data_IF_039383181951
#
_entry.id   IF_039383181951
#
_cell.length_a   1.000
_cell.length_b   1.000
_cell.length_c   1.000
_cell.angle_alpha   90.00
_cell.angle_beta   90.00
_cell.angle_gamma   90.00
#
_symmetry.space_group_name_H-M   'P 1'
#
loop_
_entity.id
_entity.type
_entity.pdbx_description
1 polymer ?
#
# COMPACT_ATOMS: atom_id res chain seq x y z
N UNK A 1 -6.78 3.50 7.38
CA UNK A 1 -6.16 3.63 7.98
C UNK A 1 -5.07 5.16 8.27
N UNK A 2 -5.18 5.27 9.88
CA UNK A 2 -4.68 6.94 9.64
C UNK A 2 -5.41 7.37 10.62
N UNK A 3 -6.94 7.77 9.85
CA UNK A 3 -7.83 9.61 10.44
C UNK A 3 -8.78 8.55 11.77
N UNK A 4 -9.09 7.17 11.84
CA UNK A 4 -9.63 6.97 13.17
C UNK A 4 -8.83 6.31 14.61
N UNK A 5 -7.18 6.54 14.25
CA UNK A 5 -6.66 6.31 15.03
C UNK A 5 -6.29 7.52 16.17
N UNK A 6 -6.33 8.70 15.38
CA UNK A 6 -6.50 9.57 16.58
C UNK A 6 -6.94 9.99 17.61
N UNK A 7 -8.41 9.26 17.31
CA UNK A 7 -9.56 9.27 18.16
C UNK A 7 -9.34 9.19 19.92
N UNK A 8 -7.89 7.92 20.56
CA UNK A 8 -7.51 8.31 21.49
C UNK A 8 -6.74 9.40 22.31
N UNK A 9 -6.13 10.04 20.74
CA UNK A 9 -4.84 11.38 21.16
C UNK A 9 -6.06 12.49 21.26
N UNK A 10 -7.16 12.93 20.93
CA UNK A 10 -8.14 13.49 21.08
C UNK A 10 -9.13 13.58 22.48
N UNK A 11 -9.41 12.09 22.55
CA UNK A 11 -10.02 12.15 24.16
C UNK A 11 -8.58 12.35 25.27
N UNK A 12 -7.30 12.77 24.95
CA UNK A 12 -6.43 12.60 25.57
C UNK A 12 -5.99 11.17 26.55
N UNK A 13 -6.46 10.06 25.74
CA UNK A 13 -6.03 8.77 26.52
C UNK A 13 -4.62 8.13 26.02
N UNK A 14 -4.24 8.74 24.98
CA UNK A 14 -3.25 8.70 24.19
C UNK A 14 -1.64 9.55 23.71
N UNK A 15 -0.97 9.61 23.51
CA UNK A 15 0.39 10.44 23.14
C UNK A 15 0.35 10.55 21.87
N UNK A 16 0.94 11.59 20.64
CA UNK A 16 1.00 11.52 19.25
C UNK A 16 2.22 10.67 19.32
N UNK A 17 2.52 10.24 19.91
CA UNK A 17 3.96 9.27 19.86
C UNK A 17 2.78 7.79 19.34
N UNK A 18 2.15 7.58 20.45
CA UNK A 18 1.39 6.24 20.16
C UNK A 18 0.58 6.37 19.43
N UNK A 19 -0.02 7.03 18.85
CA UNK A 19 -0.94 6.96 17.60
C UNK A 19 0.10 6.85 16.25
N UNK A 20 0.87 7.63 16.07
CA UNK A 20 1.98 7.51 15.09
C UNK A 20 2.35 6.14 15.27
N UNK A 21 3.17 5.53 15.99
CA UNK A 21 2.96 3.76 16.36
C UNK A 21 2.36 3.22 16.13
N UNK A 22 1.07 3.30 16.42
CA UNK A 22 0.20 2.50 15.82
C UNK A 22 -0.52 2.62 14.22
N UNK A 23 -0.53 4.03 14.12
CA UNK A 23 -0.63 3.83 12.38
C UNK A 23 0.78 2.93 11.46
N UNK A 24 1.66 3.09 12.10
CA UNK A 24 2.82 2.66 10.94
C UNK A 24 2.64 0.80 11.61
N UNK A 25 2.37 0.64 12.35
CA UNK A 25 2.15 -0.95 12.64
C UNK A 25 0.93 -1.08 11.57
N UNK A 26 -0.15 -0.76 12.06
CA UNK A 26 -1.34 -1.27 10.97
C UNK A 26 -1.28 -0.84 9.22
N UNK A 27 -0.34 0.26 9.03
CA UNK A 27 -0.24 0.20 7.87
C UNK A 27 0.91 -1.06 7.34
N UNK A 28 1.74 -1.58 8.21
CA UNK A 28 2.67 -2.67 8.01
C UNK A 28 1.95 -3.98 7.99
N UNK A 29 1.02 -3.79 8.65
CA UNK A 29 -0.33 -5.16 8.74
C UNK A 29 -1.03 -5.15 7.29
N UNK A 30 -1.41 -4.46 6.60
CA UNK A 30 -2.46 -3.73 5.63
C UNK A 30 -1.39 -4.00 4.64
N UNK A 31 0.07 -3.48 4.13
CA UNK A 31 0.84 -4.22 3.69
C UNK A 31 0.90 -5.78 3.36
N UNK A 32 0.78 -6.25 4.52
CA UNK A 32 1.16 -7.68 4.56
C UNK A 32 -0.01 -8.53 4.16
N UNK A 33 -1.69 -7.94 4.47
CA UNK A 33 -2.33 -8.44 4.04
C UNK A 33 -2.42 -8.41 2.06
N UNK A 34 -1.94 -7.24 1.72
CA UNK A 34 -2.08 -7.14 0.38
C UNK A 34 -0.95 -7.65 0.04
N UNK A 35 -0.18 -8.00 0.25
CA UNK A 35 0.73 -9.87 -0.24
C UNK A 35 -0.14 -10.82 -0.67
N UNK A 36 -0.58 -11.00 0.43
CA UNK A 36 -1.57 -11.97 0.55
C UNK A 36 -2.63 -12.03 -0.83
N UNK A 37 -3.19 -11.10 -1.01
CA UNK A 37 -4.04 -11.38 -2.21
C UNK A 37 -3.22 -10.77 -3.55
N UNK A 38 -2.24 -9.92 -3.53
CA UNK A 38 -1.77 -9.60 -4.62
C UNK A 38 -0.31 -10.58 -4.81
N UNK A 39 -0.24 -11.90 -4.50
CA UNK A 39 1.14 -12.17 -4.36
C UNK A 39 1.75 -12.64 -5.61
N UNK A 40 3.06 -12.21 -5.10
CA UNK A 40 4.22 -11.72 -5.67
C UNK A 40 4.57 -12.88 -7.26
N UNK A 41 4.32 -13.92 -6.84
CA UNK A 41 4.15 -15.41 -7.74
C UNK A 41 2.88 -15.75 -8.51
N UNK A 42 2.14 -14.93 -8.20
CA UNK A 42 0.70 -15.21 -9.06
C UNK A 42 1.03 -14.85 -10.69
N UNK A 43 0.41 -15.82 -11.37
CA UNK A 43 1.17 -15.95 -12.90
C UNK A 43 -0.20 -15.13 -13.45
N UNK A 44 -1.07 -14.47 -12.98
CA UNK A 44 -2.61 -13.50 -13.88
C UNK A 44 -1.77 -12.09 -13.59
N UNK A 45 -0.69 -11.60 -12.40
CA UNK A 45 -0.31 -10.43 -12.43
C UNK A 45 1.06 -10.15 -12.54
N UNK A 46 1.17 -9.22 -13.61
CA UNK A 46 2.22 -8.65 -14.02
C UNK A 46 2.44 -7.06 -13.34
N UNK A 47 3.72 -7.95 -12.56
CA UNK A 47 4.59 -6.93 -11.68
C UNK A 47 5.60 -5.84 -12.64
N UNK A 48 5.46 -4.39 -11.37
CA UNK A 48 6.44 -4.07 -12.18
C UNK A 48 7.40 -3.13 -10.97
N UNK A 49 8.63 -2.95 -10.95
CA UNK A 49 9.55 -2.44 -10.02
C UNK A 49 9.36 -0.91 -10.28
N UNK A 50 8.78 -0.32 -9.62
CA UNK A 50 8.97 1.16 -9.72
C UNK A 50 10.21 1.92 -9.60
N UNK A 51 10.96 1.31 -8.70
CA UNK A 51 12.35 2.10 -9.23
C UNK A 51 13.27 1.69 -10.15
N UNK A 52 12.71 0.96 -11.33
CA UNK A 52 13.99 0.54 -12.12
C UNK A 52 12.71 1.14 -13.59
N UNK A 53 11.22 1.16 -12.88
CA UNK A 53 10.55 1.36 -14.32
C UNK A 53 9.69 2.86 -14.24
N UNK A 54 10.35 3.73 -15.05
CA UNK A 54 9.50 4.95 -15.58
C UNK A 54 7.75 4.70 -15.32
N UNK A 55 7.08 5.61 -15.20
CA UNK A 55 5.39 5.12 -15.60
C UNK A 55 5.12 5.35 -16.93
N UNK A 56 5.52 5.90 -17.46
CA UNK A 56 5.54 5.88 -19.37
C UNK A 56 5.30 4.76 -19.70
N UNK A 57 6.71 3.73 -19.48
CA UNK A 57 6.81 2.61 -19.89
C UNK A 57 5.77 1.49 -19.28
N UNK A 58 5.18 1.26 -18.22
CA UNK A 58 3.67 1.39 -17.65
C UNK A 58 2.72 1.38 -18.08
N UNK A 59 2.58 2.56 -18.71
CA UNK A 59 1.33 2.90 -19.69
C UNK A 59 1.57 2.04 -20.96
N UNK A 60 2.42 2.53 -21.70
CA UNK A 60 2.83 2.16 -23.00
C UNK A 60 2.34 0.45 -22.86
N UNK A 61 2.76 -0.19 -22.01
CA UNK A 61 2.84 -1.48 -21.62
C UNK A 61 1.17 -2.00 -21.50
N UNK A 62 0.41 -0.88 -20.82
CA UNK A 62 -1.36 -1.36 -20.80
C UNK A 62 -1.81 -1.15 -22.24
N UNK A 63 -1.20 0.36 -22.39
CA UNK A 63 -2.29 0.30 -24.02
C UNK A 63 -1.82 -0.54 -24.84
N UNK A 64 -0.89 -0.77 -25.24
CA UNK A 64 -0.76 -2.31 -26.07
C UNK A 64 -1.36 -3.87 -25.58
N UNK A 65 -1.31 -3.90 -24.16
CA UNK A 65 -2.56 -4.94 -23.58
C UNK A 65 -3.89 -4.67 -23.96
N UNK A 66 -4.61 -3.57 -24.03
CA UNK A 66 -6.03 -3.14 -24.21
C UNK A 66 -6.56 -3.42 -25.74
N UNK A 67 -5.42 -3.33 -26.37
CA UNK A 67 -5.56 -3.35 -28.32
C UNK A 67 -5.01 -4.37 -28.78
N UNK A 68 -5.12 -5.96 -27.88
CA UNK A 68 -4.73 -7.31 -28.16
C UNK A 68 -6.28 -7.66 -27.22
#
# INVERSE_FOLDING_TARGET
>A
VGYARFRPYFEGKATLEDVVAEIKRATRRLIRHQYNWFRLSDPRIHWFDVAHTPPEKIEAFVRKWLEE
#
